data_IF_333759105119
#
_entry.id   IF_333759105119
#
_cell.length_a   1.000
_cell.length_b   1.000
_cell.length_c   1.000
_cell.angle_alpha   90.00
_cell.angle_beta   90.00
_cell.angle_gamma   90.00
#
_symmetry.space_group_name_H-M   'P 1'
#
loop_
_entity.id
_entity.type
_entity.pdbx_description
1 polymer ?
#
# COMPACT_ATOMS: atom_id res chain seq x y z
N UNK A 1 0.53 9.88 -21.30
CA UNK A 1 0.31 8.81 -20.60
C UNK A 1 -0.76 8.55 -19.94
N UNK A 2 -1.15 7.50 -20.01
CA UNK A 2 -2.87 7.54 -19.30
C UNK A 2 -2.67 6.31 -17.84
N UNK A 3 -2.32 7.19 -17.10
CA UNK A 3 -2.36 6.53 -15.78
C UNK A 3 -3.55 5.92 -15.27
N UNK A 4 -3.42 4.54 -15.14
CA UNK A 4 -5.20 4.10 -14.72
C UNK A 4 -5.41 4.30 -13.65
N UNK A 5 -6.49 4.80 -13.28
CA UNK A 5 -6.60 5.48 -11.92
C UNK A 5 -6.81 4.08 -10.78
N UNK A 6 -7.13 3.24 -11.40
CA UNK A 6 -7.55 1.80 -10.66
C UNK A 6 -6.80 0.80 -10.29
N UNK A 7 -5.09 1.26 -10.97
CA UNK A 7 -4.32 0.46 -10.48
C UNK A 7 -3.62 1.56 -9.08
N UNK A 8 -4.00 2.72 -8.71
CA UNK A 8 -3.51 3.61 -7.59
C UNK A 8 -4.02 3.27 -6.20
N UNK A 9 -2.80 3.54 -5.19
CA UNK A 9 -3.45 3.58 -3.89
C UNK A 9 -2.09 4.57 -2.97
N UNK A 10 -2.98 4.76 -2.14
CA UNK A 10 -1.55 5.47 -0.73
C UNK A 10 -1.90 5.08 0.05
N UNK A 11 -0.54 5.49 0.68
CA UNK A 11 0.42 4.58 2.02
C UNK A 11 0.68 5.94 2.82
N UNK A 12 0.03 6.16 4.23
CA UNK A 12 0.22 7.20 5.16
C UNK A 12 1.18 6.79 6.30
N UNK A 13 2.46 6.06 6.37
CA UNK A 13 2.75 5.69 7.71
C UNK A 13 3.62 7.50 8.15
N UNK A 14 3.00 7.10 9.67
CA UNK A 14 3.00 8.49 10.27
C UNK A 14 2.43 9.77 9.85
N UNK A 15 3.65 10.42 9.41
CA UNK A 15 3.06 11.79 8.74
C UNK A 15 3.40 12.37 7.66
N UNK A 16 3.58 11.14 6.72
CA UNK A 16 4.31 11.18 5.49
C UNK A 16 3.11 10.18 4.40
N UNK A 17 2.47 11.24 3.36
CA UNK A 17 1.73 9.82 2.33
C UNK A 17 2.45 9.41 0.91
N UNK A 18 2.67 8.65 0.85
CA UNK A 18 3.23 7.86 -0.87
C UNK A 18 2.28 7.40 -1.23
N UNK A 19 2.21 8.11 -2.91
CA UNK A 19 1.28 7.52 -3.83
C UNK A 19 2.16 6.51 -4.71
N UNK A 20 1.23 4.89 -4.47
CA UNK A 20 1.92 4.40 -5.57
C UNK A 20 1.02 4.19 -6.51
N UNK A 21 1.32 3.82 -7.68
CA UNK A 21 1.16 2.76 -9.07
C UNK A 21 1.89 2.01 -9.39
N UNK A 22 0.20 0.76 -9.45
CA UNK A 22 0.45 -0.83 -9.56
C UNK A 22 0.82 -0.96 -11.58
N UNK A 23 1.60 -1.92 -11.70
CA UNK A 23 1.71 -2.37 -12.98
C UNK A 23 0.50 -3.08 -13.10
N UNK A 24 0.18 -3.74 -12.74
CA UNK A 24 -1.03 -4.72 -12.96
C UNK A 24 -2.35 -4.47 -11.87
N UNK A 25 -3.34 -5.58 -11.67
CA UNK A 25 -4.53 -5.94 -10.74
C UNK A 25 -3.80 -6.76 -9.76
N UNK A 26 -3.01 -8.03 -10.23
CA UNK A 26 -2.38 -9.31 -9.46
C UNK A 26 -1.31 -8.44 -8.60
N UNK A 27 -0.18 -7.45 -9.27
CA UNK A 27 0.88 -6.58 -8.34
C UNK A 27 -0.11 -5.84 -7.38
N UNK A 28 -1.27 -5.21 -7.52
CA UNK A 28 -1.82 -4.41 -6.51
C UNK A 28 -2.40 -5.29 -5.39
N UNK A 29 -2.81 -6.01 -5.56
CA UNK A 29 -3.01 -7.42 -4.73
C UNK A 29 -2.13 -7.36 -3.60
N UNK A 30 -0.97 -8.22 -4.11
CA UNK A 30 0.25 -8.37 -3.49
C UNK A 30 0.76 -7.34 -2.58
N UNK A 31 0.50 -6.47 -3.36
CA UNK A 31 1.10 -5.03 -2.63
C UNK A 31 0.13 -4.79 -1.22
N UNK A 32 -1.50 -4.84 -1.19
CA UNK A 32 -2.01 -4.63 -0.42
C UNK A 32 -1.92 -5.75 0.75
N UNK A 33 -1.70 -6.77 -0.12
CA UNK A 33 -1.51 -7.79 1.00
C UNK A 33 -0.13 -7.87 1.71
N UNK A 34 0.57 -7.91 1.34
CA UNK A 34 2.18 -7.57 2.36
C UNK A 34 1.85 -6.26 3.14
N UNK A 35 1.42 -5.09 2.58
CA UNK A 35 1.16 -3.80 3.04
C UNK A 35 0.60 -4.05 4.87
N UNK A 36 -0.68 -4.75 4.51
CA UNK A 36 -2.08 -5.07 5.16
C UNK A 36 -1.35 -6.16 6.72
N UNK A 37 -1.11 -7.23 5.66
CA UNK A 37 -0.20 -8.09 6.63
C UNK A 37 1.09 -7.75 7.72
N UNK A 38 1.95 -6.87 6.86
CA UNK A 38 3.04 -6.23 7.29
C UNK A 38 2.97 -5.06 8.69
N UNK A 39 1.66 -5.01 8.57
CA UNK A 39 0.86 -3.25 9.63
C UNK A 39 0.63 -4.46 10.54
N UNK A 40 -0.32 -5.22 10.32
CA UNK A 40 -0.53 -6.28 11.55
C UNK A 40 0.64 -6.87 12.67
N UNK A 41 1.67 -7.03 12.26
CA UNK A 41 2.88 -7.67 13.42
C UNK A 41 3.43 -5.62 14.36
N UNK A 42 3.14 -4.59 13.90
CA UNK A 42 3.29 -3.40 14.59
C UNK A 42 2.47 -2.65 15.06
N UNK A 43 1.02 -3.36 15.45
CA UNK A 43 0.41 -3.09 16.48
C UNK A 43 0.50 -3.58 17.92
N UNK A 44 1.08 -4.73 17.98
CA UNK A 44 2.17 -5.08 18.62
C UNK A 44 3.42 -4.70 19.70
N UNK A 45 3.65 -3.74 18.99
CA UNK A 45 5.29 -2.99 19.35
C UNK A 45 5.04 -1.31 20.00
N UNK A 46 3.73 -0.98 19.47
CA UNK A 46 3.37 0.29 20.48
C UNK A 46 3.05 0.54 21.80
N UNK A 47 3.65 0.02 22.91
CA UNK A 47 3.60 -0.05 24.06
C UNK A 47 3.75 1.87 24.48
#
# INVERSE_FOLDING_TARGET
>A
QNSNPSLTFSVKPHDRVYYMVAPSPEAMRIWMDVIVTGTEGYTQFTV
#
